data_IF_595519778897
#
_entry.id   IF_595519778897
#
_cell.length_a   1.000
_cell.length_b   1.000
_cell.length_c   1.000
_cell.angle_alpha   90.00
_cell.angle_beta   90.00
_cell.angle_gamma   90.00
#
_symmetry.space_group_name_H-M   'P 1'
#
loop_
_entity.id
_entity.type
_entity.pdbx_description
1 polymer ?
#
# COMPACT_ATOMS: atom_id res chain seq x y z
N UNK A 1 0.92 48.74 14.93
CA UNK A 1 1.14 49.19 13.88
C UNK A 1 1.38 47.68 12.61
N UNK A 2 0.90 46.71 12.16
CA UNK A 2 0.25 46.20 10.96
C UNK A 2 1.52 45.32 10.31
N UNK A 3 1.29 44.28 9.90
CA UNK A 3 0.53 43.75 9.75
C UNK A 3 1.29 42.48 9.27
N UNK A 4 0.29 41.34 9.03
CA UNK A 4 -0.02 39.89 8.40
C UNK A 4 -0.32 40.11 7.01
N UNK A 5 0.92 39.39 5.84
CA UNK A 5 -0.39 38.96 5.33
C UNK A 5 0.62 37.26 4.93
N UNK A 6 -0.12 36.38 4.46
CA UNK A 6 -1.58 35.80 3.52
C UNK A 6 -1.25 34.41 3.41
N UNK A 7 -2.15 33.59 3.21
CA UNK A 7 -2.82 32.16 2.64
C UNK A 7 -2.37 32.14 1.50
N UNK A 8 -1.87 31.66 0.85
CA UNK A 8 -1.51 31.03 -0.58
C UNK A 8 -2.19 29.34 -0.51
N UNK A 9 -3.55 29.18 -0.48
CA UNK A 9 -4.30 28.09 -0.61
C UNK A 9 -4.38 28.26 -2.04
N UNK A 10 -4.53 27.32 -3.43
CA UNK A 10 -4.76 27.36 -4.08
C UNK A 10 -5.43 25.69 -4.70
N UNK A 11 -6.39 25.33 -4.17
CA UNK A 11 -7.49 24.49 -4.72
C UNK A 11 -8.03 24.84 -5.92
N UNK A 12 -8.54 23.85 -7.06
CA UNK A 12 -8.64 24.33 -8.23
C UNK A 12 -10.41 24.39 -7.68
N UNK A 13 -11.27 25.09 -8.90
CA UNK A 13 -12.38 25.48 -9.03
C UNK A 13 -13.22 24.26 -8.89
N UNK A 14 -13.81 23.88 -9.15
CA UNK A 14 -15.06 22.84 -9.21
C UNK A 14 -16.37 23.02 -8.33
N UNK A 15 -16.93 24.49 -8.27
CA UNK A 15 -18.40 24.13 -7.60
C UNK A 15 -19.19 25.43 -8.55
N UNK A 16 -20.15 24.81 -9.81
CA UNK A 16 -20.65 26.16 -10.37
C UNK A 16 -21.48 27.25 -9.95
N UNK A 17 -21.02 27.97 -10.15
CA UNK A 17 -21.79 29.82 -10.35
C UNK A 17 -23.28 29.52 -11.37
N UNK A 18 -23.71 28.43 -11.36
CA UNK A 18 -25.14 28.78 -11.63
C UNK A 18 -25.95 28.78 -10.50
N UNK A 19 -26.59 29.98 -10.77
CA UNK A 19 -27.87 30.33 -10.06
C UNK A 19 -29.04 29.98 -10.55
N UNK A 20 -29.09 28.36 -9.80
CA UNK A 20 -30.64 27.44 -10.36
C UNK A 20 -31.51 27.96 -9.58
N UNK A 21 -32.69 28.51 -9.69
CA UNK A 21 -33.86 28.61 -8.58
C UNK A 21 -33.56 26.58 -8.42
N UNK A 22 -33.86 26.24 -7.23
CA UNK A 22 -34.26 24.99 -6.51
C UNK A 22 -35.25 25.02 -6.82
N UNK A 23 -36.00 24.11 -6.87
CA UNK A 23 -37.24 23.46 -7.12
C UNK A 23 -38.52 24.08 -5.99
N UNK A 24 -37.75 24.32 -5.20
CA UNK A 24 -38.50 24.73 -3.87
C UNK A 24 -38.08 26.07 -3.17
N UNK A 25 -38.15 27.08 -3.98
CA UNK A 25 -37.97 28.96 -3.47
C UNK A 25 -36.96 29.14 -2.40
N UNK A 26 -36.24 28.33 -1.99
CA UNK A 26 -35.64 28.84 -0.87
C UNK A 26 -34.09 28.66 -1.17
N UNK A 27 -33.53 29.85 -1.09
CA UNK A 27 -32.03 30.50 -1.43
C UNK A 27 -31.01 29.47 -0.63
N UNK A 28 -30.13 28.76 -0.96
CA UNK A 28 -29.57 27.65 -0.41
C UNK A 28 -28.47 28.58 0.46
N UNK A 29 -28.00 29.05 1.54
CA UNK A 29 -27.22 29.46 1.74
C UNK A 29 -26.13 28.61 1.94
N UNK A 30 -24.54 29.59 1.87
CA UNK A 30 -23.08 28.83 1.46
C UNK A 30 -23.21 27.53 3.08
N UNK A 31 -23.92 27.90 4.40
CA UNK A 31 -23.86 27.80 5.90
C UNK A 31 -24.36 26.64 5.30
N UNK A 32 -25.61 26.14 4.70
CA UNK A 32 -26.40 24.83 4.52
C UNK A 32 -25.45 23.91 3.94
N UNK A 33 -24.42 24.27 3.11
CA UNK A 33 -23.66 23.44 2.43
C UNK A 33 -22.61 22.55 3.39
N UNK A 34 -23.08 21.42 3.82
CA UNK A 34 -21.59 20.68 4.52
C UNK A 34 -20.40 21.10 4.42
N UNK A 35 -19.74 21.46 5.24
CA UNK A 35 -18.67 21.56 4.78
C UNK A 35 -17.40 20.55 5.06
N UNK A 36 -16.16 20.79 4.54
CA UNK A 36 -15.35 19.45 3.72
C UNK A 36 -15.09 18.52 5.44
N UNK A 37 -15.32 19.04 6.15
CA UNK A 37 -14.93 18.08 7.68
C UNK A 37 -16.14 16.99 7.77
N UNK A 38 -17.29 17.70 7.08
CA UNK A 38 -18.61 16.71 7.61
C UNK A 38 -18.54 15.28 6.69
N UNK A 39 -17.55 15.63 5.47
CA UNK A 39 -17.38 14.11 4.26
C UNK A 39 -16.33 12.99 5.45
N UNK A 40 -15.71 13.75 6.37
CA UNK A 40 -14.59 12.71 6.88
C UNK A 40 -14.86 12.32 7.90
N UNK A 41 -16.46 11.80 8.38
CA UNK A 41 -17.54 11.53 9.36
C UNK A 41 -18.13 10.40 8.72
N UNK A 42 -17.46 9.41 8.29
CA UNK A 42 -18.19 8.13 7.54
C UNK A 42 -17.58 7.49 8.81
N UNK A 43 -18.43 6.89 9.80
CA UNK A 43 -18.39 5.81 10.70
C UNK A 43 -17.58 4.39 10.38
N UNK A 44 -16.83 4.43 10.25
CA UNK A 44 -15.28 3.00 9.49
C UNK A 44 -16.57 1.59 9.84
N UNK A 45 -16.81 1.38 8.39
CA UNK A 45 -18.01 -0.19 8.12
C UNK A 45 -16.77 -0.76 8.40
N UNK A 46 -17.05 -1.77 9.12
CA UNK A 46 -16.38 -2.76 8.97
C UNK A 46 -15.90 -3.56 7.63
N UNK A 47 -14.50 -3.35 7.71
CA UNK A 47 -13.91 -3.51 6.18
C UNK A 47 -14.37 -5.15 5.72
N UNK A 48 -14.60 -5.00 4.92
CA UNK A 48 -14.75 -6.93 4.31
C UNK A 48 -13.58 -7.53 4.25
N UNK A 49 -13.57 -8.60 4.72
CA UNK A 49 -12.41 -9.80 5.04
C UNK A 49 -11.67 -9.95 3.06
N UNK A 50 -10.68 -10.24 3.38
CA UNK A 50 -9.53 -10.52 2.17
C UNK A 50 -9.14 -9.50 1.05
N UNK A 51 -8.02 -10.16 0.18
CA UNK A 51 -7.77 -9.00 -0.51
C UNK A 51 -8.23 -8.94 -1.82
N UNK A 52 -9.47 -9.31 -1.90
CA UNK A 52 -10.55 -8.81 -3.13
C UNK A 52 -11.39 -7.73 -2.45
N UNK A 53 -11.19 -7.44 -1.18
CA UNK A 53 -12.13 -6.35 -0.42
C UNK A 53 -11.09 -5.06 -0.56
N UNK A 54 -10.01 -4.55 -0.81
CA UNK A 54 -9.22 -4.33 -1.59
C UNK A 54 -9.37 -3.16 -2.47
N UNK A 55 -9.99 -3.87 -3.08
CA UNK A 55 -10.19 -2.95 -4.49
C UNK A 55 -11.71 -2.00 -4.46
N UNK A 56 -12.43 -2.45 -3.43
CA UNK A 56 -13.10 -0.99 -2.70
C UNK A 56 -12.59 -0.27 -2.01
N UNK A 57 -11.60 -0.14 -1.37
CA UNK A 57 -10.58 0.58 -0.17
C UNK A 57 -10.34 2.16 -0.59
N UNK A 58 -10.95 2.76 -0.19
CA UNK A 58 -11.27 4.63 -0.49
C UNK A 58 -10.25 5.41 0.69
N UNK A 59 -9.91 4.72 1.30
CA UNK A 59 -9.02 5.63 2.86
C UNK A 59 -7.91 4.43 3.44
N UNK A 60 -6.95 4.85 3.48
CA UNK A 60 -6.17 3.99 4.62
C UNK A 60 -5.58 4.99 5.60
N UNK A 61 -6.22 4.75 6.62
CA UNK A 61 -5.60 5.75 7.78
C UNK A 61 -4.59 4.86 8.65
N UNK A 62 -3.38 5.26 8.70
CA UNK A 62 -2.47 4.71 9.37
C UNK A 62 -1.84 5.32 10.83
N UNK A 63 -2.39 6.67 10.96
CA UNK A 63 -2.40 7.41 12.10
C UNK A 63 -2.27 6.22 13.52
N UNK A 64 -3.21 5.87 13.75
CA UNK A 64 -3.35 4.88 14.87
C UNK A 64 -2.71 3.53 15.00
N UNK A 65 -1.87 3.96 13.73
CA UNK A 65 -0.65 2.04 13.98
C UNK A 65 -0.30 2.40 15.13
N UNK A 66 0.18 1.27 15.88
CA UNK A 66 1.04 1.05 16.67
C UNK A 66 2.55 1.40 16.33
N UNK A 67 3.35 2.03 17.46
CA UNK A 67 5.00 2.36 16.61
C UNK A 67 5.58 1.38 16.51
N UNK A 68 6.75 0.94 15.27
CA UNK A 68 7.03 0.28 14.87
C UNK A 68 8.12 -0.44 16.46
N UNK A 69 8.72 -1.26 16.93
CA UNK A 69 9.59 -1.72 18.05
C UNK A 69 10.79 -0.86 17.83
N UNK A 70 11.68 -0.48 18.92
CA UNK A 70 12.85 0.61 19.21
C UNK A 70 13.87 -0.73 18.45
N UNK A 71 15.11 -0.37 17.39
CA UNK A 71 15.22 -0.43 16.33
C UNK A 71 14.71 -0.72 15.17
N UNK A 72 13.59 -0.76 14.55
CA UNK A 72 12.84 -0.90 13.35
C UNK A 72 12.72 -2.59 13.34
N UNK A 73 11.72 -2.94 11.56
CA UNK A 73 11.60 -3.89 11.44
C UNK A 73 12.27 -4.12 10.86
N UNK A 74 12.59 -5.48 10.46
CA UNK A 74 13.28 -5.95 9.47
C UNK A 74 12.85 -7.16 8.86
N UNK A 75 12.31 -7.24 7.46
CA UNK A 75 11.55 -8.27 6.83
C UNK A 75 12.97 -9.51 6.00
N UNK A 76 12.75 -10.44 6.41
CA UNK A 76 13.24 -11.61 5.83
C UNK A 76 12.65 -12.15 5.03
N UNK A 77 13.08 -12.16 3.66
CA UNK A 77 12.41 -12.45 2.21
C UNK A 77 13.27 -12.46 1.25
N UNK A 78 13.46 -14.18 0.53
CA UNK A 78 14.38 -14.43 -0.35
C UNK A 78 13.04 -14.79 -1.68
N UNK A 79 12.38 -13.79 -1.70
CA UNK A 79 11.49 -13.88 -3.06
C UNK A 79 11.55 -12.15 -3.74
N UNK A 80 11.66 -12.41 -5.03
CA UNK A 80 11.67 -11.00 -5.67
C UNK A 80 10.43 -10.46 -6.46
N UNK A 81 9.26 -10.89 -6.42
CA UNK A 81 8.01 -10.32 -6.81
C UNK A 81 7.55 -9.07 -6.72
N UNK A 82 7.57 -8.23 -7.16
CA UNK A 82 6.58 -7.46 -6.98
C UNK A 82 5.53 -7.02 -6.55
N UNK A 83 4.78 -6.22 -5.76
CA UNK A 83 3.84 -6.37 -5.26
C UNK A 83 2.24 -6.63 -6.16
N UNK A 84 2.31 -6.15 -7.22
CA UNK A 84 1.45 -6.31 -8.74
C UNK A 84 1.99 -6.38 -9.51
N UNK A 85 1.02 -6.74 -10.83
CA UNK A 85 1.60 -6.90 -12.47
C UNK A 85 1.51 -8.64 -12.48
N UNK A 86 2.11 -8.85 -13.76
CA UNK A 86 2.49 -10.07 -14.32
C UNK A 86 3.58 -10.67 -13.34
N UNK A 87 4.15 -10.50 -13.14
CA UNK A 87 5.28 -11.26 -12.21
C UNK A 87 4.80 -10.65 -10.44
N UNK A 88 3.82 -10.36 -9.80
CA UNK A 88 2.70 -9.69 -8.71
C UNK A 88 2.63 -11.10 -8.09
N UNK A 89 2.66 -10.92 -7.18
CA UNK A 89 1.98 -11.59 -5.81
C UNK A 89 0.96 -12.82 -6.11
N UNK A 90 0.08 -11.86 -6.27
CA UNK A 90 -0.91 -12.62 -6.50
C UNK A 90 -1.10 -13.59 -7.94
N UNK A 91 -0.50 -13.08 -9.28
CA UNK A 91 0.23 -13.40 -10.47
C UNK A 91 0.70 -15.00 -10.17
N UNK A 92 1.93 -14.87 -9.92
CA UNK A 92 2.99 -16.18 -9.20
C UNK A 92 2.25 -17.08 -8.14
N UNK A 93 1.86 -15.95 -7.01
CA UNK A 93 1.77 -16.88 -6.17
C UNK A 93 0.05 -17.78 -5.75
N UNK A 94 -1.08 -16.95 -6.45
CA UNK A 94 -1.83 -16.90 -6.44
C UNK A 94 -3.06 -18.43 -7.00
N UNK A 95 -2.13 -19.31 -8.05
CA UNK A 95 -2.81 -20.14 -8.11
C UNK A 95 -2.13 -21.68 -7.34
N UNK A 96 -1.19 -21.17 -7.35
CA UNK A 96 -0.90 -22.57 -6.16
C UNK A 96 -1.33 -22.31 -4.61
N UNK A 97 -2.25 -21.48 -4.29
CA UNK A 97 -3.28 -20.85 -3.32
C UNK A 97 -4.57 -21.48 -3.67
N UNK A 98 -4.82 -22.11 -4.95
CA UNK A 98 -6.13 -22.18 -5.34
C UNK A 98 -7.36 -21.08 -5.43
N UNK A 99 -6.43 -20.15 -6.06
CA UNK A 99 -6.81 -18.34 -6.60
C UNK A 99 -7.21 -19.00 -8.26
N UNK A 100 -8.40 -19.00 -8.36
CA UNK A 100 -9.03 -19.01 -9.20
C UNK A 100 -8.46 -17.96 -10.95
N UNK A 101 -8.11 -18.12 -11.83
CA UNK A 101 -7.71 -16.83 -12.98
C UNK A 101 -8.62 -15.51 -12.64
N UNK A 102 -9.99 -15.74 -12.75
CA UNK A 102 -10.48 -14.36 -12.46
C UNK A 102 -10.30 -13.80 -11.21
N UNK A 103 -10.09 -14.56 -10.44
CA UNK A 103 -10.11 -13.72 -8.90
C UNK A 103 -8.37 -13.74 -8.90
N UNK A 104 -7.70 -13.94 -9.72
CA UNK A 104 -6.16 -13.29 -9.33
C UNK A 104 -6.21 -12.09 -10.14
N UNK A 105 -7.12 -11.96 -10.76
CA UNK A 105 -6.74 -10.52 -11.30
C UNK A 105 -7.54 -9.38 -10.47
N UNK A 106 -8.76 -9.86 -9.89
CA UNK A 106 -9.17 -9.06 -8.65
C UNK A 106 -8.47 -8.81 -7.29
N UNK A 107 -7.67 -9.86 -7.32
CA UNK A 107 -6.40 -9.76 -5.95
C UNK A 107 -5.40 -8.74 -6.23
N UNK A 108 -5.09 -8.64 -7.46
CA UNK A 108 -3.94 -8.06 -8.16
C UNK A 108 -4.35 -6.26 -8.32
N UNK A 109 -5.59 -6.53 -8.84
CA UNK A 109 -6.24 -4.96 -8.35
C UNK A 109 -6.34 -4.28 -7.12
N UNK A 110 -6.59 -5.18 -6.51
CA UNK A 110 -6.48 -4.72 -4.90
C UNK A 110 -5.36 -4.49 -4.23
N UNK A 111 -4.71 -5.43 -4.48
CA UNK A 111 -3.00 -4.74 -3.81
C UNK A 111 -2.44 -3.97 -4.60
N UNK A 112 -2.82 -3.49 -5.98
CA UNK A 112 -2.72 -2.14 -6.52
C UNK A 112 -3.51 -0.89 -6.31
N UNK A 113 -4.34 -1.25 -5.58
CA UNK A 113 -5.43 -0.26 -4.88
C UNK A 113 -4.63 0.25 -3.39
N UNK A 114 -3.98 -1.04 -2.37
CA UNK A 114 -3.79 -0.41 -1.69
C UNK A 114 -2.06 -0.33 -1.85
N UNK A 115 -1.94 -0.20 -3.12
CA UNK A 115 -0.65 0.77 -3.24
C UNK A 115 -0.95 2.02 -3.36
N UNK A 116 -1.73 2.24 -4.25
CA UNK A 116 -2.43 3.65 -4.19
C UNK A 116 -2.77 4.49 -3.51
N UNK A 117 -3.14 3.94 -2.45
CA UNK A 117 -3.79 4.43 -1.00
C UNK A 117 -2.47 4.24 0.19
N UNK A 118 -1.41 3.67 0.47
CA UNK A 118 -0.61 3.65 1.01
C UNK A 118 0.71 4.74 0.89
N UNK A 119 0.85 4.60 -0.73
CA UNK A 119 2.66 5.25 -1.19
C UNK A 119 3.59 4.35 -1.22
N UNK A 120 4.71 4.99 -1.07
CA UNK A 120 6.18 4.46 -1.65
C UNK A 120 6.37 3.55 -3.07
N UNK A 121 7.08 2.32 -2.78
CA UNK A 121 7.64 1.75 -4.23
C UNK A 121 7.34 0.45 -4.14
N UNK A 122 5.53 0.20 -4.31
CA UNK A 122 5.07 -1.37 -4.33
C UNK A 122 5.96 -2.06 -5.71
N UNK A 123 6.81 -1.64 -6.45
CA UNK A 123 7.70 -2.54 -7.62
C UNK A 123 8.94 -2.58 -6.95
N UNK A 124 9.35 -2.19 -5.94
CA UNK A 124 10.58 -2.77 -5.12
C UNK A 124 10.83 -4.60 -4.72
N UNK A 125 12.02 -5.06 -5.39
CA UNK A 125 11.81 -6.61 -5.14
C UNK A 125 11.39 -6.74 -3.65
N UNK A 126 10.76 -7.64 -3.93
CA UNK A 126 9.70 -8.55 -2.37
C UNK A 126 8.89 -8.02 -1.83
N UNK A 127 8.48 -6.79 -2.35
CA UNK A 127 7.53 -6.34 -1.92
C UNK A 127 5.97 -7.01 -1.85
N UNK A 128 5.56 -8.17 -3.07
CA UNK A 128 5.11 -9.41 -2.89
C UNK A 128 5.40 -10.14 -2.09
N UNK A 129 6.10 -10.26 -1.18
CA UNK A 129 6.29 -11.60 -0.14
C UNK A 129 5.03 -11.05 0.52
N UNK A 130 4.48 -12.69 1.27
CA UNK A 130 3.53 -12.90 2.12
C UNK A 130 2.21 -12.04 1.38
N UNK A 131 2.06 -12.09 -0.13
CA UNK A 131 0.71 -11.74 -0.49
C UNK A 131 0.50 -9.88 -0.43
N UNK A 132 1.81 -9.70 -0.15
CA UNK A 132 1.92 -8.09 0.02
C UNK A 132 1.85 -7.61 0.98
N UNK A 133 2.16 -8.60 2.03
CA UNK A 133 1.79 -8.55 3.75
C UNK A 133 3.41 -7.51 3.60
N UNK A 134 4.28 -7.64 3.30
CA UNK A 134 5.69 -7.22 2.82
C UNK A 134 5.76 -5.61 2.87
N UNK A 135 4.53 -5.44 1.62
CA UNK A 135 4.55 -4.52 1.31
C UNK A 135 3.83 -3.79 2.46
N UNK A 136 3.25 -3.87 2.99
CA UNK A 136 2.08 -3.29 4.13
C UNK A 136 3.14 -2.71 4.95
N UNK A 137 3.98 -3.34 5.44
CA UNK A 137 4.45 -3.25 6.35
C UNK A 137 6.17 -2.02 6.17
N UNK A 138 6.53 -2.50 4.88
CA UNK A 138 7.88 -1.33 4.13
C UNK A 138 6.64 -0.02 4.21
N UNK A 139 5.57 -0.13 3.50
CA UNK A 139 4.74 1.76 3.41
C UNK A 139 4.32 2.05 4.93
N UNK A 140 3.86 0.82 6.26
CA UNK A 140 3.16 1.72 7.45
C UNK A 140 4.16 1.75 8.53
N UNK A 141 5.39 1.39 8.42
CA UNK A 141 6.67 0.95 9.55
C UNK A 141 8.26 1.20 9.17
N UNK A 142 7.93 1.77 7.87
CA UNK A 142 9.18 1.66 7.22
C UNK A 142 10.27 0.66 7.61
N UNK A 143 9.76 -0.75 7.04
CA UNK A 143 10.60 -1.99 7.60
C UNK A 143 11.61 -1.86 6.10
N UNK A 144 12.18 -2.37 6.90
CA UNK A 144 13.58 -2.65 5.42
C UNK A 144 13.44 -4.35 5.23
N UNK A 145 13.51 -4.75 4.05
CA UNK A 145 13.38 -5.82 3.20
C UNK A 145 14.70 -6.76 2.86
N UNK A 146 15.12 -7.40 3.23
CA UNK A 146 16.55 -8.09 3.54
C UNK A 146 16.16 -9.37 2.57
N UNK A 147 17.39 -10.29 2.46
CA UNK A 147 17.63 -11.75 2.00
C UNK A 147 17.58 -12.40 3.47
N UNK A 148 16.63 -13.29 3.72
CA UNK A 148 15.99 -13.84 4.67
C UNK A 148 17.70 -15.06 4.40
N UNK A 149 17.64 -15.86 3.22
CA UNK A 149 19.06 -17.15 3.50
C UNK A 149 20.77 -16.19 4.17
N UNK A 150 20.62 -14.94 3.09
CA UNK A 150 21.93 -14.07 3.47
C UNK A 150 22.03 -13.61 5.02
N UNK A 151 21.26 -12.76 5.66
CA UNK A 151 20.27 -12.54 6.79
C UNK A 151 20.53 -13.93 8.23
N UNK A 152 20.24 -15.21 7.63
CA UNK A 152 20.27 -16.01 8.12
C UNK A 152 21.80 -16.89 8.60
N UNK A 153 22.26 -17.07 7.35
CA UNK A 153 23.84 -17.08 7.04
C UNK A 153 24.68 -16.00 7.94
N UNK A 154 24.46 -15.19 7.96
CA UNK A 154 25.09 -14.21 9.30
C UNK A 154 25.11 -14.19 10.32
N UNK A 155 23.31 -14.49 10.54
CA UNK A 155 23.13 -14.62 12.02
C UNK A 155 23.62 -15.96 12.89
N UNK A 156 23.90 -17.00 11.75
CA UNK A 156 24.37 -18.45 12.25
C UNK A 156 26.32 -18.27 11.93
N UNK A 157 26.79 -17.02 11.72
CA UNK A 157 28.24 -16.79 11.54
C UNK A 157 29.00 -18.44 10.53
N UNK A 158 27.30 -18.22 9.70
CA UNK A 158 28.33 -19.42 8.32
C UNK A 158 28.86 -18.68 7.56
N UNK A 159 29.91 -19.51 7.28
CA UNK A 159 31.23 -19.01 6.07
C UNK A 159 30.72 -18.87 5.11
N UNK A 160 30.68 -18.45 3.72
CA UNK A 160 30.33 -18.91 2.34
C UNK A 160 31.81 -19.97 2.11
N UNK A 161 30.92 -21.16 1.97
CA UNK A 161 31.88 -21.86 1.46
C UNK A 161 32.14 -21.68 0.25
N UNK A 162 33.54 -21.08 -0.11
CA UNK A 162 33.66 -21.25 -1.35
C UNK A 162 33.74 -22.61 -2.75
N UNK A 163 32.81 -22.42 -3.35
CA UNK A 163 32.97 -24.02 -4.27
C UNK A 163 34.59 -24.19 -4.77
N UNK A 164 35.40 -25.41 -3.72
CA UNK A 164 36.43 -25.17 -4.84
C UNK A 164 35.92 -25.79 -6.20
N UNK A 165 36.01 -25.55 -7.23
CA UNK A 165 35.70 -26.10 -8.64
C UNK A 165 35.86 -27.89 -8.46
N UNK A 166 35.51 -28.49 -8.72
CA UNK A 166 35.90 -29.99 -8.53
C UNK A 166 36.54 -29.82 -10.03
N UNK A 167 38.10 -30.07 -10.32
CA UNK A 167 38.73 -30.11 -11.63
C UNK A 167 37.92 -30.81 -12.74
N UNK A 168 37.75 -30.38 -13.59
CA UNK A 168 37.13 -30.94 -14.96
C UNK A 168 37.81 -32.47 -15.09
N UNK A 169 36.98 -33.28 -14.84
CA UNK A 169 37.83 -34.93 -14.69
C UNK A 169 37.55 -34.91 -16.83
N UNK A 170 38.73 -34.48 -17.45
CA UNK A 170 38.86 -34.74 -18.71
C UNK A 170 39.52 -35.71 -19.24
N UNK A 171 38.17 -36.67 -19.59
CA UNK A 171 38.20 -38.52 -20.07
C UNK A 171 37.87 -38.20 -21.38
#
# INVERSE_FOLDING_TARGET
MRSSPARSTTAPAACGRSRGLGRHGRRCRAADCPGPEAARRRRPSTPRRGGGALVRAATADVTQLRPPPPGGVILLADVKNPLSGPEGAAAVYGPQKGVEPHDVAVLDRGLTQLATLLGGAPESPGTGAAGGTAYGLAAAWNARLVSGAAAMADLLALRPRTRRRRPADHR
#
